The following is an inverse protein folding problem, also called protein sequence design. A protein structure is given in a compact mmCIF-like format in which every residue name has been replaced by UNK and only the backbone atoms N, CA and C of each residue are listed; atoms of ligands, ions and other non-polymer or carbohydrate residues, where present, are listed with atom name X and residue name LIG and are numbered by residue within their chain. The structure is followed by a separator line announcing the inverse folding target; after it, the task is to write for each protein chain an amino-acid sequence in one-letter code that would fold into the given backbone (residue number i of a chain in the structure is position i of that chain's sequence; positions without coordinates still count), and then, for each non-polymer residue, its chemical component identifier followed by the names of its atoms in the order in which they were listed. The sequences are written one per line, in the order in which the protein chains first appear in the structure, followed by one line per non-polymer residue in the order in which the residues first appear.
data_IF_659238133937
#
_entry.id   IF_659238133937
#
_cell.length_a   1.000
_cell.length_b   1.000
_cell.length_c   1.000
_cell.angle_alpha   90.00
_cell.angle_beta   90.00
_cell.angle_gamma   90.00
#
_symmetry.space_group_name_H-M   'P 1'
#
loop_
_entity.id
_entity.type
_entity.pdbx_description
1 polymer ?
#
# COMPACT_ATOMS: atom_id res chain seq x y z
N UNK A 1 -11.63 2.57 -33.60
CA UNK A 1 -12.96 2.26 -32.70
C UNK A 1 -12.11 2.44 -31.20
N UNK A 2 -12.49 3.90 -30.56
CA UNK A 2 -12.41 3.78 -28.93
C UNK A 2 -13.16 2.79 -28.37
N UNK A 3 -12.56 2.21 -27.01
CA UNK A 3 -13.27 1.46 -26.49
C UNK A 3 -14.42 2.33 -25.42
N UNK A 4 -15.61 1.60 -25.59
CA UNK A 4 -16.36 1.89 -24.74
C UNK A 4 -16.16 2.11 -22.74
N UNK A 5 -17.05 2.84 -22.66
CA UNK A 5 -17.08 2.35 -20.76
C UNK A 5 -17.69 1.24 -20.40
N UNK A 6 -18.59 0.62 -21.15
CA UNK A 6 -19.19 -0.78 -20.88
C UNK A 6 -17.95 -2.08 -21.10
N UNK A 7 -17.28 -1.82 -22.66
CA UNK A 7 -16.53 -2.42 -22.71
C UNK A 7 -15.15 -2.54 -21.41
N UNK A 8 -14.77 -1.54 -21.26
CA UNK A 8 -13.84 -1.46 -20.16
C UNK A 8 -14.28 -1.44 -19.14
N UNK A 9 -14.82 -1.37 -18.50
CA UNK A 9 -15.80 -1.86 -17.18
C UNK A 9 -16.04 -3.39 -17.26
N UNK A 10 -16.56 -3.60 -18.09
CA UNK A 10 -16.89 -5.37 -18.30
C UNK A 10 -15.79 -6.52 -18.42
N UNK A 11 -14.74 -5.41 -19.13
CA UNK A 11 -13.68 -6.45 -19.20
C UNK A 11 -12.44 -6.54 -18.40
N UNK A 12 -12.17 -5.23 -18.24
CA UNK A 12 -11.11 -4.88 -17.24
C UNK A 12 -11.68 -4.38 -15.40
N UNK A 13 -12.01 -4.06 -15.19
CA UNK A 13 -12.92 -3.16 -13.84
C UNK A 13 -13.65 -3.54 -12.96
N UNK A 14 -14.50 -4.90 -13.42
CA UNK A 14 -15.74 -5.19 -13.37
C UNK A 14 -14.93 -6.95 -12.37
N UNK A 15 -13.79 -7.65 -13.27
CA UNK A 15 -13.63 -8.56 -13.01
C UNK A 15 -12.54 -8.36 -12.38
N UNK A 16 -11.68 -7.23 -12.05
CA UNK A 16 -10.90 -6.86 -11.09
C UNK A 16 -11.09 -6.61 -9.43
N UNK A 17 -12.23 -6.02 -9.38
CA UNK A 17 -13.00 -5.71 -8.50
C UNK A 17 -14.06 -7.31 -7.99
N UNK A 18 -13.99 -7.69 -8.66
CA UNK A 18 -15.19 -9.40 -8.33
C UNK A 18 -14.57 -10.46 -8.52
N UNK A 19 -13.43 -10.09 -9.00
CA UNK A 19 -12.57 -11.83 -9.50
C UNK A 19 -13.37 -12.03 -10.71
N UNK A 20 -12.88 -12.78 -11.65
CA UNK A 20 -12.22 -13.36 -13.05
C UNK A 20 -11.25 -13.02 -13.65
N UNK A 21 -11.35 -12.97 -15.23
CA UNK A 21 -10.60 -13.07 -16.18
C UNK A 21 -10.21 -11.97 -17.09
N UNK A 22 -8.95 -11.10 -16.56
CA UNK A 22 -9.11 -9.67 -16.99
C UNK A 22 -8.66 -9.60 -18.23
N UNK A 23 -9.45 -8.82 -19.11
CA UNK A 23 -8.61 -8.38 -20.58
C UNK A 23 -8.17 -7.23 -20.57
N UNK A 24 -6.79 -7.48 -20.42
CA UNK A 24 -5.63 -6.41 -21.05
C UNK A 24 -5.56 -5.86 -22.75
N UNK A 25 -6.58 -4.92 -22.89
CA UNK A 25 -6.81 -4.74 -24.11
C UNK A 25 -5.41 -3.30 -25.09
N UNK A 26 -5.85 -2.58 -25.88
CA UNK A 26 -5.45 -1.49 -26.50
C UNK A 26 -4.83 -0.77 -25.47
N UNK A 27 -3.56 0.04 -25.01
CA UNK A 27 -3.60 1.51 -23.95
C UNK A 27 -4.86 2.17 -23.94
N UNK A 28 -5.13 3.14 -22.70
CA UNK A 28 -6.35 4.07 -23.18
C UNK A 28 -5.70 5.18 -22.81
N UNK A 29 -5.77 6.08 -23.87
CA UNK A 29 -5.47 7.20 -23.79
C UNK A 29 -6.63 8.61 -23.26
N UNK A 30 -5.71 9.27 -22.93
CA UNK A 30 -6.60 10.72 -21.80
C UNK A 30 -7.45 11.03 -22.39
N UNK A 31 -7.39 10.81 -23.53
CA UNK A 31 -9.44 11.35 -24.42
C UNK A 31 -10.35 10.76 -24.14
N UNK A 32 -9.65 8.92 -24.21
CA UNK A 32 -10.92 8.37 -24.30
C UNK A 32 -11.34 8.23 -22.89
N UNK A 33 -10.20 8.40 -21.62
CA UNK A 33 -10.78 8.64 -20.26
C UNK A 33 -11.99 9.66 -20.00
N UNK A 34 -11.42 10.55 -20.68
CA UNK A 34 -11.86 11.98 -20.27
C UNK A 34 -13.49 11.06 -20.85
N UNK A 35 -13.47 11.08 -21.59
CA UNK A 35 -15.24 10.57 -22.83
C UNK A 35 -15.79 9.51 -22.10
N UNK A 36 -15.14 8.46 -21.36
CA UNK A 36 -15.68 7.81 -20.41
C UNK A 36 -16.00 7.81 -19.00
N UNK A 37 -15.57 9.17 -18.92
CA UNK A 37 -16.19 9.94 -17.55
C UNK A 37 -17.22 10.60 -17.37
N UNK A 38 -17.71 11.18 -18.93
CA UNK A 38 -18.56 11.83 -18.75
C UNK A 38 -19.70 10.88 -19.25
N UNK A 39 -19.93 9.38 -19.76
CA UNK A 39 -20.33 8.61 -19.76
C UNK A 39 -20.97 8.02 -18.56
N UNK A 40 -19.75 7.77 -17.38
CA UNK A 40 -19.87 7.25 -16.20
C UNK A 40 -20.74 8.33 -15.02
N UNK A 41 -20.76 9.81 -15.21
CA UNK A 41 -21.41 10.49 -14.55
C UNK A 41 -22.76 10.77 -15.06
N UNK A 42 -22.91 10.14 -16.00
CA UNK A 42 -24.52 10.09 -16.98
C UNK A 42 -25.28 9.07 -16.68
N UNK A 43 -24.84 7.89 -15.97
CA UNK A 43 -25.55 6.68 -15.89
C UNK A 43 -24.68 5.83 -14.54
N UNK A 44 -25.63 5.55 -14.08
CA UNK A 44 -25.82 5.01 -12.51
C UNK A 44 -24.80 3.38 -13.20
N UNK A 45 -23.93 2.51 -12.48
CA UNK A 45 -23.67 0.98 -12.73
C UNK A 45 -23.94 0.47 -11.47
N UNK A 46 -25.07 -0.67 -11.04
CA UNK A 46 -25.37 -1.01 -10.34
C UNK A 46 -24.14 -2.12 -9.43
N UNK A 47 -24.41 -2.74 -10.89
CA UNK A 47 -23.12 -4.02 -10.76
C UNK A 47 -21.77 -3.47 -10.06
N UNK A 48 -20.85 -2.33 -10.47
CA UNK A 48 -19.97 -1.58 -10.29
C UNK A 48 -20.03 -1.54 -8.64
N UNK A 49 -21.24 -0.76 -7.93
CA UNK A 49 -21.28 0.18 -6.81
C UNK A 49 -21.64 -1.23 -5.93
N UNK A 50 -21.92 -1.95 -6.66
CA UNK A 50 -21.94 -3.21 -5.67
C UNK A 50 -20.63 -3.97 -4.92
N UNK A 51 -19.67 -4.35 -6.67
CA UNK A 51 -18.26 -4.87 -6.03
C UNK A 51 -17.61 -3.82 -5.34
N UNK A 52 -17.58 -2.49 -5.25
CA UNK A 52 -16.82 -1.62 -4.96
C UNK A 52 -17.12 -1.58 -3.52
N UNK A 53 -18.60 -1.94 -2.50
CA UNK A 53 -18.81 -1.89 -1.80
C UNK A 53 -18.51 -3.27 -1.07
N UNK A 54 -18.55 -4.02 -1.80
CA UNK A 54 -18.11 -5.36 -1.14
C UNK A 54 -16.64 -5.40 -0.79
N UNK A 55 -15.57 -5.03 -1.95
CA UNK A 55 -14.24 -4.68 -2.02
C UNK A 55 -13.66 -3.78 -0.42
N UNK A 56 -14.76 -2.65 -0.21
CA UNK A 56 -14.58 -1.80 1.04
C UNK A 56 -15.08 -2.65 2.04
N UNK A 57 -15.98 -3.80 2.31
CA UNK A 57 -16.11 -4.18 3.31
C UNK A 57 -15.41 -5.66 4.08
N UNK A 58 -14.80 -5.76 2.76
CA UNK A 58 -13.56 -6.52 3.19
C UNK A 58 -12.01 -6.17 4.05
N UNK A 59 -12.33 -4.50 3.94
CA UNK A 59 -11.61 -3.89 5.12
C UNK A 59 -12.21 -3.19 6.12
N UNK A 60 -13.30 -2.69 5.94
CA UNK A 60 -14.39 -1.81 7.13
C UNK A 60 -15.45 -2.63 7.34
N UNK A 61 -16.16 -3.01 8.20
CA UNK A 61 -17.64 -3.99 7.82
C UNK A 61 -19.08 -2.97 7.21
N UNK A 62 -18.70 -1.56 7.72
CA UNK A 62 -20.09 -0.56 7.15
C UNK A 62 -19.21 0.54 6.69
N UNK A 63 -18.66 0.32 5.40
CA UNK A 63 -18.30 1.02 4.26
C UNK A 63 -19.17 2.23 3.80
N UNK A 64 -19.01 3.59 3.59
CA UNK A 64 -19.63 4.34 2.85
C UNK A 64 -18.81 4.93 1.80
N UNK A 65 -18.80 4.48 0.65
CA UNK A 65 -18.45 5.41 -0.96
C UNK A 65 -19.55 6.33 -1.38
N UNK A 66 -18.80 7.23 -1.86
CA UNK A 66 -19.53 7.84 -2.95
C UNK A 66 -19.32 7.29 -4.43
N UNK A 67 -20.63 7.88 -5.55
CA UNK A 67 -20.19 7.04 -6.82
C UNK A 67 -18.90 7.27 -7.01
N UNK A 68 -18.50 6.06 -8.35
CA UNK A 68 -17.69 6.11 -8.88
C UNK A 68 -17.38 7.20 -9.33
N UNK A 69 -16.33 8.44 -8.96
CA UNK A 69 -15.86 9.52 -9.84
C UNK A 69 -14.69 9.52 -11.43
N UNK A 70 -14.71 10.57 -11.85
CA UNK A 70 -13.42 11.04 -12.55
C UNK A 70 -12.21 9.81 -12.46
N UNK A 71 -11.51 10.34 -10.64
CA UNK A 71 -10.65 10.13 -10.60
C UNK A 71 -10.49 8.78 -10.28
N UNK A 72 -11.24 7.91 -10.19
CA UNK A 72 -11.33 6.45 -10.15
C UNK A 72 -10.84 5.77 -11.06
N UNK A 73 -11.84 6.15 -12.22
CA UNK A 73 -12.35 5.69 -13.66
C UNK A 73 -10.36 6.23 -14.31
N UNK A 74 -9.88 7.16 -13.81
CA UNK A 74 -8.89 7.61 -14.05
C UNK A 74 -7.39 6.84 -13.80
N UNK A 75 -7.95 6.26 -12.46
CA UNK A 75 -7.21 5.43 -11.51
C UNK A 75 -7.06 3.72 -12.24
N UNK A 76 -8.27 3.51 -11.92
CA UNK A 76 -8.38 2.13 -12.92
C UNK A 76 -7.95 2.00 -14.64
N UNK A 77 -7.91 3.19 -15.50
CA UNK A 77 -6.72 3.48 -16.51
C UNK A 77 -5.67 3.54 -16.23
N UNK A 78 -5.27 3.65 -15.48
CA UNK A 78 -3.64 3.85 -15.22
C UNK A 78 -3.38 2.30 -14.90
N UNK A 79 -4.00 1.97 -14.00
CA UNK A 79 -3.84 0.36 -13.31
C UNK A 79 -4.06 -0.96 -14.68
N UNK A 80 -5.31 -0.64 -15.54
CA UNK A 80 -4.79 -1.28 -17.21
C UNK A 80 -4.15 -0.98 -17.74
N UNK A 81 -3.27 0.63 -17.95
CA UNK A 81 -2.06 0.88 -19.06
C UNK A 81 -0.96 0.31 -18.25
N UNK A 82 -0.94 0.10 -17.25
CA UNK A 82 0.45 -0.88 -16.52
C UNK A 82 0.58 -2.36 -16.94
N UNK A 83 -0.14 -2.89 -16.59
CA UNK A 83 -0.51 -4.25 -17.48
C UNK A 83 -0.31 -4.50 -18.92
N UNK A 84 -0.13 -3.38 -19.41
CA UNK A 84 -0.02 -3.32 -21.32
C UNK A 84 1.29 -3.04 -21.08
N UNK A 85 2.43 -2.69 -20.60
CA UNK A 85 4.03 -2.82 -20.56
C UNK A 85 4.09 -3.76 -20.43
N UNK A 86 3.51 -4.98 -19.58
CA UNK A 86 3.99 -6.34 -19.57
C UNK A 86 3.35 -7.50 -20.61
N UNK A 87 2.40 -6.76 -21.04
CA UNK A 87 2.17 -7.90 -22.51
C UNK A 87 3.41 -8.32 -22.94
N UNK A 88 2.83 -9.77 -23.63
CA UNK A 88 4.23 -10.63 -23.74
C UNK A 88 3.92 -10.36 -25.45
N UNK A 89 2.97 -9.64 -26.13
CA UNK A 89 3.10 -9.58 -27.48
C UNK A 89 3.30 -7.83 -27.93
N UNK A 90 4.13 -7.25 -26.35
CA UNK A 90 4.57 -5.85 -27.20
C UNK A 90 5.66 -5.74 -27.70
N UNK A 91 6.39 -6.18 -28.38
CA UNK A 91 7.39 -6.48 -29.23
C UNK A 91 6.27 -5.92 -30.36
N UNK A 92 5.90 -6.35 -31.05
CA UNK A 92 4.45 -6.61 -31.91
C UNK A 92 3.47 -5.53 -31.81
N UNK A 93 3.04 -4.90 -30.82
CA UNK A 93 2.10 -4.29 -30.81
C UNK A 93 2.97 -2.47 -31.38
N UNK A 94 3.96 -1.95 -30.38
CA UNK A 94 4.55 -0.71 -31.13
C UNK A 94 6.29 -1.39 -31.46
N UNK A 95 6.56 -0.79 -32.24
CA UNK A 95 8.12 -0.93 -32.28
C UNK A 95 8.91 0.48 -31.99
N UNK A 96 8.29 1.47 -31.39
CA UNK A 96 8.72 3.05 -31.25
C UNK A 96 8.93 3.12 -29.93
N UNK A 97 9.87 3.18 -29.26
CA UNK A 97 10.22 3.77 -28.18
C UNK A 97 9.36 4.79 -27.80
N UNK A 98 9.22 6.00 -28.38
CA UNK A 98 8.73 7.16 -28.03
C UNK A 98 6.63 6.95 -27.82
N UNK A 99 6.34 5.98 -28.60
CA UNK A 99 4.92 5.35 -27.97
C UNK A 99 4.77 5.23 -26.68
N UNK A 100 6.00 4.39 -26.00
CA UNK A 100 5.70 3.75 -24.78
C UNK A 100 6.10 4.60 -23.75
N UNK A 101 7.03 5.52 -24.02
CA UNK A 101 7.26 7.00 -23.10
C UNK A 101 6.04 7.74 -23.19
N UNK A 102 5.35 7.85 -24.58
CA UNK A 102 3.87 8.80 -24.73
C UNK A 102 2.60 8.12 -23.50
N UNK A 103 2.88 6.74 -23.42
CA UNK A 103 1.72 6.56 -22.65
C UNK A 103 2.02 6.21 -21.39
N UNK A 104 3.37 5.76 -20.84
CA UNK A 104 3.97 6.40 -19.44
C UNK A 104 3.66 7.45 -18.91
N UNK A 105 4.04 8.38 -19.94
CA UNK A 105 3.62 10.10 -19.50
C UNK A 105 2.26 9.95 -19.17
N UNK A 106 1.65 9.36 -19.78
CA UNK A 106 -0.22 9.32 -19.90
C UNK A 106 -0.45 8.61 -18.71
N UNK A 107 -0.24 7.15 -18.01
CA UNK A 107 -0.52 6.89 -17.34
C UNK A 107 -0.01 7.78 -16.02
N UNK A 108 1.16 8.30 -15.99
CA UNK A 108 1.84 9.09 -14.63
C UNK A 108 0.38 10.36 -14.55
N UNK A 109 0.05 10.97 -15.31
CA UNK A 109 -0.72 11.84 -15.68
C UNK A 109 -2.15 11.47 -14.89
N UNK A 110 -2.77 10.38 -15.31
CA UNK A 110 -3.56 9.43 -14.52
C UNK A 110 -3.53 8.99 -13.30
N UNK A 111 -2.33 8.85 -12.90
CA UNK A 111 -1.70 8.42 -11.35
C UNK A 111 -1.63 9.62 -10.58
N UNK A 112 -1.46 11.07 -11.12
CA UNK A 112 -1.00 12.53 -10.43
C UNK A 112 -2.22 12.64 -9.69
N UNK A 113 -3.12 12.44 -8.56
CA UNK A 113 -4.27 12.20 -7.93
C UNK A 113 -3.27 13.04 -6.53
N UNK A 114 -4.59 14.15 -6.14
CA UNK A 114 -4.25 15.10 -4.66
C UNK A 114 -4.15 13.89 -3.58
N UNK A 115 -3.73 14.33 -2.26
CA UNK A 115 -3.78 13.58 -1.05
C UNK A 115 -5.12 13.15 -1.02
N UNK A 116 -6.23 12.02 -0.39
CA UNK A 116 -7.85 11.66 -0.37
C UNK A 116 -7.77 12.99 0.73
N UNK A 117 -9.16 13.51 0.84
CA UNK A 117 -9.32 14.21 1.80
C UNK A 117 -10.19 13.77 2.86
N UNK A 118 -10.56 12.36 2.68
CA UNK A 118 -11.39 11.78 3.59
C UNK A 118 -11.14 10.45 3.98
N UNK A 119 -11.59 9.87 4.69
CA UNK A 119 -11.18 8.03 4.67
C UNK A 119 -11.82 7.43 3.35
N UNK A 120 -13.29 8.08 2.99
CA UNK A 120 -13.97 7.11 1.77
C UNK A 120 -13.17 7.46 0.60
N UNK A 121 -12.71 8.39 0.19
CA UNK A 121 -11.75 8.52 -1.28
C UNK A 121 -10.57 7.66 -0.67
N UNK A 122 -10.19 7.53 -0.12
CA UNK A 122 -8.56 6.99 0.53
C UNK A 122 -8.99 5.58 0.28
N UNK A 123 -10.17 4.98 0.87
CA UNK A 123 -10.99 3.86 0.93
C UNK A 123 -11.23 3.21 -0.77
N UNK A 124 -11.95 4.25 -1.44
CA UNK A 124 -12.30 3.99 -2.97
C UNK A 124 -10.69 3.74 -3.98
N UNK A 125 -9.76 4.29 -3.56
CA UNK A 125 -8.94 4.10 -4.22
C UNK A 125 -8.24 2.80 -3.71
N UNK A 126 -8.11 2.27 -2.36
CA UNK A 126 -7.98 0.93 -2.11
C UNK A 126 -8.63 0.32 -3.10
N UNK A 127 -9.44 0.32 -2.94
CA UNK A 127 -10.63 -0.61 -3.87
C UNK A 127 -10.61 -0.62 -5.34
N UNK A 128 -9.68 0.13 -5.75
CA UNK A 128 -9.05 -0.26 -6.59
C UNK A 128 -7.60 -0.44 -6.95
N UNK A 129 -6.90 -0.22 -6.02
CA UNK A 129 -5.53 -0.25 -6.09
C UNK A 129 -4.87 -1.97 -5.51
N UNK A 130 -5.79 -2.24 -4.41
CA UNK A 130 -5.80 -3.45 -3.59
C UNK A 130 -5.83 -4.35 -4.43
N UNK A 131 -6.94 -5.16 -5.12
CA UNK A 131 -7.19 -5.91 -5.73
C UNK A 131 -6.21 -6.31 -7.01
N UNK A 132 -5.60 -4.73 -7.66
CA UNK A 132 -4.48 -4.91 -8.46
C UNK A 132 -3.41 -5.58 -8.29
N UNK A 133 -3.02 -5.15 -6.50
CA UNK A 133 -1.86 -5.75 -6.34
C UNK A 133 -1.84 -7.51 -6.04
N UNK A 134 -3.08 -7.61 -5.97
CA UNK A 134 -3.51 -9.25 -5.82
C UNK A 134 -3.78 -9.85 -7.28
N UNK A 135 -3.44 -9.36 -8.02
CA UNK A 135 -3.17 -10.20 -9.63
C UNK A 135 -2.89 -11.22 -9.31
N UNK A 136 -2.80 -12.60 -9.98
CA UNK A 136 -2.67 -13.76 -11.03
C UNK A 136 -2.87 -13.43 -12.09
N UNK A 137 -1.48 -14.43 -12.63
CA UNK A 137 -1.08 -14.24 -13.87
C UNK A 137 -0.93 -15.99 -14.06
N UNK A 138 -2.46 -16.35 -14.76
CA UNK A 138 -2.43 -18.12 -15.15
C UNK A 138 -1.42 -18.26 -16.78
N UNK A 139 0.13 -18.94 -16.59
CA UNK A 139 0.24 -19.20 -17.81
C UNK A 139 -0.01 -20.53 -18.26
N UNK A 140 0.55 -21.14 -19.33
CA UNK A 140 -0.09 -22.11 -20.14
C UNK A 140 1.31 -22.73 -20.90
N UNK A 141 1.64 -23.81 -20.54
CA UNK A 141 3.08 -24.78 -21.30
C UNK A 141 2.15 -25.56 -21.60
N UNK A 142 2.61 -25.71 -23.21
CA UNK A 142 2.54 -26.83 -23.82
C UNK A 142 3.56 -27.01 -24.55
N UNK A 143 3.64 -28.19 -24.10
CA UNK A 143 5.23 -29.30 -24.51
C UNK A 143 4.57 -29.68 -25.93
N UNK A 144 4.80 -29.39 -26.94
CA UNK A 144 5.27 -29.43 -28.41
C UNK A 144 6.71 -30.77 -29.01
N UNK A 145 6.81 -31.24 -29.71
CA UNK A 145 7.60 -32.00 -30.26
C UNK A 145 8.80 -30.91 -30.69
N UNK A 146 8.65 -29.94 -31.14
CA UNK A 146 9.72 -29.03 -30.89
C UNK A 146 10.22 -28.24 -30.11
N UNK A 147 9.70 -28.82 -29.13
CA UNK A 147 10.19 -27.85 -28.01
C UNK A 147 8.61 -27.39 -26.58
N UNK A 148 8.81 -26.74 -25.78
CA UNK A 148 8.13 -25.83 -24.60
C UNK A 148 7.67 -24.66 -25.10
N UNK A 149 6.32 -24.46 -25.75
CA UNK A 149 5.82 -23.04 -25.96
C UNK A 149 4.84 -22.60 -24.44
N UNK A 150 5.22 -21.48 -24.36
CA UNK A 150 4.73 -21.02 -23.46
C UNK A 150 3.37 -19.49 -23.72
N UNK A 151 2.60 -19.86 -22.58
CA UNK A 151 1.31 -18.66 -23.18
C UNK A 151 1.01 -17.75 -22.13
N UNK A 152 1.79 -16.59 -21.70
CA UNK A 152 1.65 -15.66 -20.32
C UNK A 152 0.52 -15.23 -20.36
N UNK A 153 -0.42 -15.83 -19.43
CA UNK A 153 -1.71 -15.12 -19.45
C UNK A 153 -2.62 -15.21 -20.59
N UNK A 154 -1.89 -15.45 -21.93
CA UNK A 154 -2.82 -15.66 -23.21
C UNK A 154 -3.59 -16.71 -23.79
N UNK A 155 -5.01 -17.02 -24.03
CA UNK A 155 -5.76 -18.15 -24.58
C UNK A 155 -4.73 -18.72 -25.25
N UNK A 156 -4.65 -20.08 -24.97
CA UNK A 156 -4.11 -21.09 -25.88
C UNK A 156 -4.66 -21.48 -27.45
N UNK A 157 -4.54 -21.51 -28.49
CA UNK A 157 -4.70 -22.00 -29.71
C UNK A 157 -5.35 -23.17 -29.71
N UNK A 158 -6.28 -23.23 -30.20
CA UNK A 158 -7.25 -24.82 -30.49
C UNK A 158 -6.57 -25.92 -30.54
N UNK A 159 -5.81 -25.88 -31.16
CA UNK A 159 -4.73 -26.46 -32.08
C UNK A 159 -3.64 -27.03 -31.43
N UNK A 160 -3.45 -26.72 -30.97
CA UNK A 160 -2.00 -26.80 -29.47
C UNK A 160 -2.76 -27.85 -28.15
N UNK A 161 -3.49 -27.62 -28.17
CA UNK A 161 -4.56 -28.13 -27.12
C UNK A 161 -4.37 -29.48 -27.14
N UNK A 162 -3.87 -30.32 -28.17
CA UNK A 162 -3.70 -31.46 -28.54
C UNK A 162 -2.40 -32.34 -28.39
N UNK A 163 -1.35 -31.51 -27.61
CA UNK A 163 0.00 -31.66 -27.04
C UNK A 163 -0.32 -31.90 -25.20
N UNK A 164 0.83 -32.08 -24.78
CA UNK A 164 0.90 -32.17 -23.04
C UNK A 164 0.38 -30.92 -22.96
N UNK A 165 -0.15 -30.51 -21.83
CA UNK A 165 -0.63 -29.00 -20.91
C UNK A 165 0.10 -28.89 -19.50
N UNK A 166 0.48 -28.48 -19.14
CA UNK A 166 0.74 -27.45 -17.40
C UNK A 166 0.27 -26.15 -17.86
N UNK A 167 -0.06 -26.17 -16.25
CA UNK A 167 -0.43 -24.64 -16.33
C UNK A 167 -0.25 -24.24 -14.52
N UNK A 168 0.52 -23.35 -15.00
CA UNK A 168 1.31 -21.91 -13.80
C UNK A 168 0.55 -20.98 -13.39
N UNK A 169 0.82 -20.88 -12.24
CA UNK A 169 -0.17 -19.86 -11.43
C UNK A 169 1.12 -18.76 -10.64
N UNK A 170 1.79 -17.54 -11.19
CA UNK A 170 2.27 -16.69 -10.66
C UNK A 170 0.84 -15.34 -9.97
N UNK A 171 1.85 -15.20 -8.81
CA UNK A 171 1.34 -13.49 -8.45
C UNK A 171 1.94 -12.33 -9.35
N UNK A 172 1.56 -11.55 -10.13
CA UNK A 172 1.88 -10.74 -11.01
C UNK A 172 2.92 -10.02 -10.67
N UNK A 173 2.06 -9.45 -9.27
CA UNK A 173 3.41 -8.30 -8.59
C UNK A 173 4.80 -8.96 -8.16
N UNK A 174 4.86 -10.53 -8.13
CA UNK A 174 5.95 -10.95 -7.63
C UNK A 174 7.19 -11.21 -8.65
N UNK A 175 6.49 -11.02 -10.46
CA UNK A 175 7.10 -11.18 -11.11
C UNK A 175 8.27 -10.47 -11.87
N UNK A 176 8.91 -10.45 -12.78
CA UNK A 176 9.66 -9.95 -13.30
C UNK A 176 9.29 -9.17 -14.36
N UNK A 177 9.15 -7.56 -14.04
CA UNK A 177 8.26 -6.67 -14.92
C UNK A 177 9.53 -5.62 -15.72
N UNK A 178 8.78 -5.26 -17.21
CA UNK A 178 9.39 -4.07 -18.00
C UNK A 178 9.76 -2.58 -16.40
N UNK A 179 10.68 -2.29 -17.12
CA UNK A 179 11.42 -0.98 -16.24
C UNK A 179 9.75 0.16 -16.43
N UNK A 180 8.87 0.37 -17.09
CA UNK A 180 8.27 1.10 -17.13
C UNK A 180 7.25 0.98 -16.35
N UNK A 181 6.72 -0.36 -15.43
CA UNK A 181 6.69 -0.65 -14.96
C UNK A 181 6.91 -0.36 -13.24
N UNK A 182 7.98 -0.76 -13.36
CA UNK A 182 8.40 -0.45 -12.23
C UNK A 182 8.96 0.81 -11.85
N UNK A 183 8.69 1.83 -12.58
CA UNK A 183 8.73 3.40 -12.08
C UNK A 183 7.65 4.11 -11.95
N UNK A 184 6.36 3.12 -12.84
CA UNK A 184 4.91 3.59 -12.15
C UNK A 184 4.35 3.04 -10.89
N UNK A 185 4.62 1.69 -10.66
CA UNK A 185 4.41 1.22 -9.24
C UNK A 185 4.69 1.88 -8.11
N UNK A 186 5.58 2.84 -7.68
CA UNK A 186 5.58 3.80 -6.83
C UNK A 186 4.36 4.88 -6.94
N UNK A 187 4.26 5.21 -8.24
CA UNK A 187 2.62 6.12 -8.06
C UNK A 187 1.59 5.69 -8.17
N UNK A 188 1.52 3.89 -8.55
CA UNK A 188 0.33 3.43 -7.66
C UNK A 188 0.07 3.41 -6.97
N UNK A 189 0.85 3.09 -5.70
CA UNK A 189 0.95 3.23 -4.35
C UNK A 189 1.17 4.22 -3.94
N UNK A 190 1.33 5.33 -3.89
CA UNK A 190 1.33 7.01 -3.48
C UNK A 190 -0.34 7.13 -3.63
N UNK A 191 -1.11 6.64 -4.81
CA UNK A 191 -2.23 6.69 -4.99
C UNK A 191 -3.04 6.46 -3.86
N UNK A 192 -2.65 5.42 -3.37
CA UNK A 192 -3.61 4.66 -2.17
C UNK A 192 -2.67 4.49 -1.20
N UNK A 193 -2.67 5.43 0.14
CA UNK A 193 -2.20 5.83 1.32
C UNK A 193 -2.65 4.72 2.47
N UNK A 194 -3.67 4.03 1.95
CA UNK A 194 -4.72 2.63 2.67
C UNK A 194 -4.11 1.67 2.33
N UNK A 195 -3.80 1.29 0.90
CA UNK A 195 -3.21 0.18 0.55
C UNK A 195 -1.58 0.18 1.13
N UNK A 196 -1.10 1.56 1.56
CA UNK A 196 0.77 1.23 1.75
C UNK A 196 0.45 0.61 2.83
N UNK A 197 -0.77 1.62 4.57
CA UNK A 197 -0.61 1.17 5.34
C UNK A 197 -0.76 -0.58 5.60
N UNK A 198 -1.85 -0.81 4.58
CA UNK A 198 -2.08 -2.22 4.57
C UNK A 198 -1.11 -3.28 4.55
N UNK A 199 -0.21 -2.85 3.61
CA UNK A 199 0.77 -3.67 2.85
C UNK A 199 2.44 -2.72 2.86
N UNK A 200 2.41 -2.47 3.87
CA UNK A 200 3.84 -1.63 4.25
C UNK A 200 4.84 -2.07 3.69
N UNK A 201 5.15 -3.32 3.71
CA UNK A 201 6.39 -4.08 2.43
C UNK A 201 6.44 -3.53 1.32
N UNK A 202 5.22 -2.94 0.75
CA UNK A 202 5.13 -2.68 -0.96
C UNK A 202 5.33 -1.13 -0.70
N UNK A 203 5.20 -0.05 0.37
CA UNK A 203 5.17 0.88 0.16
C UNK A 203 6.82 2.05 -0.36
N UNK A 204 6.03 2.69 -1.58
CA UNK A 204 7.26 3.38 -1.90
C UNK A 204 8.34 3.70 -1.07
N UNK A 205 9.62 4.14 -1.54
CA UNK A 205 10.18 5.27 -1.17
C UNK A 205 9.91 6.73 -1.03
N UNK A 206 10.44 6.94 0.28
CA UNK A 206 9.91 8.23 1.07
C UNK A 206 8.01 8.37 1.53
N UNK A 207 7.69 6.96 1.58
CA UNK A 207 6.00 6.85 2.18
C UNK A 207 6.37 6.87 3.63
N UNK A 208 5.42 8.02 4.27
CA UNK A 208 5.02 8.01 5.78
C UNK A 208 3.44 7.74 6.12
N UNK A 209 3.62 6.23 7.09
CA UNK A 209 2.42 5.98 7.25
C UNK A 209 1.49 7.16 8.10
N UNK A 210 2.31 8.23 8.63
CA UNK A 210 1.54 9.42 9.04
C UNK A 210 0.41 9.65 8.52
N UNK A 211 0.46 9.81 6.81
CA UNK A 211 -0.43 10.13 5.69
C UNK A 211 -1.45 9.82 6.20
N UNK A 212 -1.90 7.86 6.08
CA UNK A 212 -2.81 7.16 6.55
C UNK A 212 -3.43 7.28 8.29
N UNK A 213 -2.44 8.03 9.29
CA UNK A 213 -2.54 7.93 10.38
C UNK A 213 -3.98 8.18 10.91
N UNK A 214 -4.62 9.24 10.79
CA UNK A 214 -5.67 9.60 11.07
C UNK A 214 -6.67 9.24 10.86
N UNK A 215 -6.36 8.51 9.62
CA UNK A 215 -8.03 7.11 9.46
C UNK A 215 -7.60 5.84 10.71
N UNK A 216 -6.88 5.92 11.42
CA UNK A 216 -6.58 4.89 12.39
C UNK A 216 -7.43 5.60 13.92
N UNK A 217 -8.08 6.17 13.83
CA UNK A 217 -9.02 6.97 14.54
C UNK A 217 -10.45 6.05 14.46
N UNK A 218 -10.79 5.47 13.66
CA UNK A 218 -12.05 4.88 12.71
C UNK A 218 -11.78 3.26 13.70
N UNK A 219 -11.90 3.04 14.25
CA UNK A 219 -12.06 2.01 15.50
C UNK A 219 -11.80 0.49 14.47
N UNK A 220 -12.80 0.48 13.64
CA UNK A 220 -13.01 -0.83 12.46
C UNK A 220 -11.99 -0.81 11.50
N UNK A 221 -11.49 0.76 10.75
CA UNK A 221 -10.12 0.19 10.38
C UNK A 221 -9.24 0.21 11.04
N UNK A 222 -8.54 0.47 12.25
CA UNK A 222 -7.87 0.25 12.45
C UNK A 222 -7.18 -0.92 13.40
N UNK A 223 -8.56 -2.21 13.57
CA UNK A 223 -8.65 -3.15 13.82
C UNK A 223 -8.11 -3.89 12.44
N UNK A 224 -8.41 -3.83 11.42
CA UNK A 224 -8.27 -3.87 10.24
C UNK A 224 -7.32 -4.00 9.77
N UNK A 225 -6.10 -3.06 9.71
CA UNK A 225 -4.84 -2.90 9.67
C UNK A 225 -4.12 -3.41 10.26
N UNK A 226 -4.45 -3.80 12.05
CA UNK A 226 -3.85 -4.80 12.97
C UNK A 226 -4.31 -6.47 12.55
N UNK A 227 -5.43 -6.64 12.20
CA UNK A 227 -5.12 -8.17 11.71
C UNK A 227 -4.65 -8.51 10.58
N UNK A 228 -4.41 -7.59 9.60
CA UNK A 228 -3.44 -7.49 8.05
C UNK A 228 -2.27 -7.91 8.26
N UNK A 229 -2.04 -6.98 9.46
CA UNK A 229 -0.61 -7.35 9.31
C UNK A 229 -0.29 -8.18 10.37
N UNK A 230 -1.08 -8.78 11.57
CA UNK A 230 -1.24 -10.32 12.01
C UNK A 230 -1.43 -11.17 11.30
N UNK A 231 -1.85 -11.14 9.88
CA UNK A 231 -2.12 -12.29 9.35
C UNK A 231 -1.13 -12.56 8.61
N UNK A 232 -0.36 -11.41 8.43
CA UNK A 232 1.11 -11.55 7.62
C UNK A 232 2.37 -12.61 8.30
N UNK A 233 2.32 -13.63 7.49
CA UNK A 233 3.74 -14.30 7.84
C UNK A 233 4.85 -13.05 8.20
N UNK A 234 4.63 -12.07 7.58
CA UNK A 234 6.47 -11.14 7.47
C UNK A 234 5.57 -9.84 8.23
N UNK A 235 5.06 -10.51 9.67
CA UNK A 235 4.24 -9.56 10.42
C UNK A 235 5.42 -8.52 10.94
N UNK A 236 6.71 -9.18 11.48
CA UNK A 236 7.65 -8.13 11.87
C UNK A 236 8.24 -7.17 10.86
N UNK A 237 8.47 -7.40 9.76
CA UNK A 237 8.52 -6.91 8.47
C UNK A 237 7.79 -5.96 8.47
N UNK A 238 6.51 -6.36 8.08
CA UNK A 238 5.66 -5.01 8.15
C UNK A 238 5.53 -4.13 9.52
N UNK A 239 5.45 -4.29 10.87
CA UNK A 239 5.86 -3.30 11.63
C UNK A 239 7.29 -2.73 11.30
N UNK A 240 8.31 -3.36 11.00
CA UNK A 240 9.35 -2.32 10.76
C UNK A 240 9.71 -1.38 9.82
N UNK A 241 8.72 -2.02 8.41
CA UNK A 241 8.92 -1.17 7.40
C UNK A 241 7.92 0.30 8.14
N UNK A 242 6.37 0.20 8.79
CA UNK A 242 5.81 1.11 9.50
C UNK A 242 6.86 1.85 10.52
N UNK A 243 7.32 1.41 11.20
CA UNK A 243 8.13 1.98 12.22
C UNK A 243 9.39 2.55 11.48
N UNK A 244 9.88 2.20 10.60
CA UNK A 244 11.08 2.82 9.83
C UNK A 244 10.56 4.17 9.19
N UNK A 245 9.16 3.94 8.51
CA UNK A 245 8.43 4.95 7.60
C UNK A 245 8.30 6.39 8.76
N UNK A 246 7.85 5.55 9.40
CA UNK A 246 7.30 7.04 11.44
C UNK A 246 8.48 7.94 11.24
N UNK A 247 9.72 6.87 11.89
CA UNK A 247 11.11 7.78 12.30
C UNK A 247 11.81 8.44 11.53
N UNK A 248 11.71 7.86 10.08
CA UNK A 248 12.18 8.44 9.00
C UNK A 248 11.16 10.44 8.91
N UNK A 249 10.09 10.15 9.29
CA UNK A 249 9.08 11.47 8.89
C UNK A 249 9.30 12.07 10.42
N UNK A 250 9.91 11.64 11.44
CA UNK A 250 10.11 12.45 13.03
C UNK A 250 11.30 13.23 12.61
N UNK A 251 12.28 12.64 11.77
CA UNK A 251 13.65 13.15 12.04
C UNK A 251 13.86 14.62 11.75
N UNK A 252 14.65 15.07 12.56
CA UNK A 252 14.55 17.00 12.03
C UNK A 252 15.37 16.86 10.81
N UNK A 253 14.36 17.78 10.24
CA UNK A 253 14.69 18.10 8.57
C UNK A 253 16.33 18.61 8.54
N UNK A 254 17.11 17.89 7.69
CA UNK A 254 18.56 18.14 7.35
C UNK A 254 18.80 19.49 7.61
N UNK A 255 20.11 19.60 8.53
CA UNK A 255 20.24 21.63 8.53
C UNK A 255 20.64 21.83 7.62
N UNK A 256 20.19 23.36 6.94
CA UNK A 256 20.02 23.88 5.68
C UNK A 256 21.98 23.50 5.73
N UNK A 257 22.10 22.84 4.44
CA UNK A 257 23.68 23.44 4.31
C UNK A 257 24.03 24.64 4.14
N UNK A 258 25.23 25.57 4.57
CA UNK A 258 25.14 26.41 4.44
C UNK A 258 25.31 26.61 3.10
N UNK A 259 24.45 27.76 2.24
CA UNK A 259 24.70 27.87 1.31
C UNK A 259 26.25 28.02 0.48
N UNK A 260 26.62 27.93 -0.58
CA UNK A 260 28.08 28.63 -1.22
C UNK A 260 27.86 29.71 -1.44
N UNK A 261 28.07 31.03 -0.25
CA UNK A 261 28.30 32.44 -0.75
C UNK A 261 28.08 32.81 -1.58
N UNK A 262 27.26 33.69 -2.36
CA UNK A 262 27.21 34.12 -3.60
C UNK A 262 28.43 34.95 -4.32
N UNK A 263 29.04 33.98 -5.48
CA UNK A 263 29.88 34.69 -6.58
C UNK A 263 28.46 34.18 -8.05
N UNK A 264 28.24 35.41 -8.15
CA UNK A 264 28.11 35.10 -9.54
C UNK A 264 26.64 34.45 -10.28
N UNK A 265 25.85 35.48 -10.92
CA UNK A 265 24.98 35.56 -12.26
C UNK A 265 23.62 34.20 -12.59
N UNK A 266 23.16 34.44 -12.36
CA UNK A 266 21.62 34.00 -13.50
C UNK A 266 21.94 32.69 -14.03
N UNK A 267 21.11 31.49 -12.84
CA UNK A 267 20.85 30.62 -13.94
C UNK A 267 19.91 30.28 -13.06
N UNK A 268 18.68 30.62 -14.10
CA UNK A 268 17.24 29.99 -13.65
C UNK A 268 17.12 28.81 -14.10
N UNK A 269 17.39 27.44 -12.94
CA UNK A 269 17.53 26.34 -13.56
C UNK A 269 16.43 25.98 -14.14
N UNK A 270 16.15 25.89 -15.68
CA UNK A 270 15.22 25.17 -15.89
C UNK A 270 15.66 23.54 -15.74
N UNK A 271 14.57 22.81 -14.93
CA UNK A 271 14.59 21.55 -15.04
C UNK A 271 14.77 20.84 -16.17
N UNK A 272 15.78 19.58 -16.20
CA UNK A 272 16.01 19.09 -17.43
C UNK A 272 14.96 18.18 -17.71
N UNK A 273 14.62 18.58 -19.29
CA UNK A 273 13.67 18.10 -20.09
C UNK A 273 13.64 16.33 -19.85
N UNK A 274 12.73 15.60 -18.84
CA UNK A 274 12.68 14.19 -18.85
C UNK A 274 13.38 14.15 -16.61
N UNK A 275 13.26 14.70 -16.09
CA UNK A 275 13.16 14.42 -14.84
C UNK A 275 11.86 13.92 -14.22
N UNK A 276 11.76 12.71 -13.30
CA UNK A 276 10.35 12.45 -13.40
C UNK A 276 9.80 13.51 -12.34
N UNK A 277 8.87 13.68 -12.71
CA UNK A 277 7.37 14.65 -11.91
C UNK A 277 6.99 13.12 -10.79
N UNK A 278 7.29 12.71 -9.64
CA UNK A 278 7.44 11.76 -9.02
C UNK A 278 5.77 12.57 -8.27
N UNK A 279 4.76 11.76 -8.35
CA UNK A 279 3.50 12.00 -7.67
C UNK A 279 4.27 12.42 -5.74
N UNK A 280 4.34 13.58 -5.89
CA UNK A 280 4.30 14.41 -4.35
C UNK A 280 6.24 13.40 -3.34
N UNK A 281 7.31 14.23 -3.43
CA UNK A 281 8.27 13.80 -2.57
C UNK A 281 8.38 14.90 -1.65
N UNK A 282 7.60 14.64 -0.60
CA UNK A 282 8.24 15.18 1.02
C UNK A 282 6.69 16.14 1.38
N UNK A 283 5.65 15.98 1.13
CA UNK A 283 5.12 16.98 1.81
C UNK A 283 4.83 16.97 3.67
N UNK A 284 5.49 17.75 4.10
CA UNK A 284 6.14 17.53 5.58
C UNK A 284 4.43 17.18 5.99
N UNK A 285 4.25 16.21 6.68
CA UNK A 285 3.15 15.97 7.11
C UNK A 285 3.00 16.61 8.54
N UNK A 286 2.05 17.58 8.85
CA UNK A 286 2.24 18.00 10.12
C UNK A 286 1.07 16.97 11.02
N UNK A 287 1.70 15.96 11.52
CA UNK A 287 1.27 14.68 12.63
C UNK A 287 1.09 15.14 13.83
N UNK A 288 0.08 15.73 14.43
CA UNK A 288 -0.23 15.75 15.82
C UNK A 288 0.11 14.58 16.62
N UNK A 289 0.16 14.96 17.89
CA UNK A 289 0.33 13.81 18.95
C UNK A 289 -0.79 12.48 19.00
N UNK A 290 -1.78 12.89 18.66
CA UNK A 290 -3.01 11.91 18.13
C UNK A 290 -2.87 11.03 17.43
N UNK A 291 -2.17 11.18 15.81
CA UNK A 291 -1.60 10.49 14.73
C UNK A 291 -0.71 9.79 14.89
N UNK A 292 0.44 10.15 15.75
CA UNK A 292 1.66 8.83 16.12
C UNK A 292 1.06 8.58 16.83
N UNK A 293 0.29 9.13 17.99
CA UNK A 293 -0.07 8.15 18.96
C UNK A 293 -0.95 6.84 18.43
N UNK A 294 -2.18 6.98 17.65
CA UNK A 294 -2.63 5.68 16.89
C UNK A 294 -1.93 4.90 16.07
N UNK A 295 -0.63 5.23 15.67
CA UNK A 295 0.18 4.80 15.26
C UNK A 295 0.82 3.84 15.95
N UNK A 296 1.37 4.30 17.14
CA UNK A 296 2.02 3.52 17.77
C UNK A 296 1.24 2.53 18.76
N UNK A 297 0.41 3.23 19.00
CA UNK A 297 -1.00 1.76 19.49
C UNK A 297 -1.35 0.68 18.90
N UNK A 298 -1.66 1.44 17.13
CA UNK A 298 -1.58 0.21 16.56
C UNK A 298 -0.41 -0.78 16.06
N UNK A 299 0.06 -0.28 16.53
CA UNK A 299 1.30 -1.08 16.34
C UNK A 299 2.07 -2.06 17.78
N UNK A 300 1.58 -1.49 18.82
CA UNK A 300 1.89 -2.41 19.69
C UNK A 300 0.43 -2.80 20.36
N UNK A 301 -0.76 -2.87 19.76
CA UNK A 301 -1.56 -3.90 19.47
C UNK A 301 -1.40 -5.26 18.87
N UNK A 302 -0.57 -5.04 17.52
CA UNK A 302 -0.30 -5.86 16.83
C UNK A 302 0.57 -6.91 17.29
N UNK A 303 1.43 -6.67 18.43
CA UNK A 303 2.38 -7.15 19.05
C UNK A 303 0.89 -7.88 20.17
N UNK A 304 0.47 -7.39 20.74
CA UNK A 304 -0.30 -7.96 21.27
C UNK A 304 -0.96 -9.22 21.07
N UNK A 305 -1.72 -8.52 19.78
CA UNK A 305 -2.83 -10.06 19.17
C UNK A 305 -1.66 -11.24 18.77
N UNK A 306 -0.68 -10.91 18.37
CA UNK A 306 0.68 -12.01 18.52
C UNK A 306 0.59 -12.72 19.74
N UNK A 307 1.17 -12.39 21.06
CA UNK A 307 0.97 -12.50 21.76
C UNK A 307 -0.01 -13.95 22.38
N UNK A 308 -1.17 -13.17 22.09
CA UNK A 308 -2.48 -13.84 21.95
C UNK A 308 -2.92 -15.09 21.03
N UNK A 309 -2.21 -15.12 19.24
CA UNK A 309 -1.93 -16.26 18.50
C UNK A 309 -0.43 -17.44 19.01
N UNK A 310 0.56 -16.81 19.42
CA UNK A 310 1.71 -17.40 19.48
C UNK A 310 2.29 -17.56 21.04
N UNK A 311 1.99 -16.97 21.78
CA UNK A 311 1.93 -17.18 22.97
C UNK A 311 3.44 -16.26 23.43
N UNK A 312 3.58 -16.09 24.65
CA UNK A 312 5.05 -15.17 25.35
C UNK A 312 6.05 -15.57 24.64
N UNK A 313 6.39 -16.89 24.30
CA UNK A 313 7.44 -17.77 23.64
C UNK A 313 7.70 -17.41 22.20
N UNK A 314 7.57 -15.53 21.46
CA UNK A 314 7.50 -15.43 20.20
C UNK A 314 8.89 -15.38 19.95
N UNK A 315 9.18 -16.41 18.69
CA UNK A 315 10.36 -16.90 18.45
C UNK A 315 10.96 -15.14 17.25
N UNK A 316 11.25 -14.27 18.26
CA UNK A 316 11.68 -12.94 18.03
C UNK A 316 12.93 -13.31 17.18
N UNK A 317 13.40 -13.50 16.32
CA UNK A 317 14.72 -13.45 15.58
C UNK A 317 15.31 -11.78 16.21
N UNK A 318 16.20 -11.86 17.29
CA UNK A 318 16.42 -10.58 17.64
C UNK A 318 17.63 -10.51 16.80
N UNK A 319 18.66 -11.58 16.47
CA UNK A 319 19.34 -12.00 15.34
C UNK A 319 19.26 -10.52 14.00
N UNK A 320 18.31 -10.05 13.40
CA UNK A 320 17.59 -8.83 12.79
C UNK A 320 19.23 -7.81 13.05
N UNK A 321 19.37 -7.47 11.85
CA UNK A 321 20.59 -6.24 11.84
C UNK A 321 19.58 -4.88 11.76
N UNK A 322 18.44 -5.05 11.27
CA UNK A 322 17.56 -3.87 10.44
C UNK A 322 16.86 -2.83 11.91
N UNK A 323 17.55 -1.58 11.74
CA UNK A 323 17.40 -0.88 12.79
C UNK A 323 16.19 -0.57 12.95
N UNK A 324 14.83 -0.30 11.85
CA UNK A 324 13.38 -0.63 11.82
C UNK A 324 12.79 -0.98 12.59
N UNK A 325 13.21 -2.81 12.04
CA UNK A 325 12.78 -3.82 13.01
C UNK A 325 13.16 -3.97 14.52
N UNK A 326 14.00 -3.80 14.60
CA UNK A 326 13.72 -3.34 16.11
C UNK A 326 13.90 -2.15 17.22
N UNK A 327 13.59 -1.48 16.54
CA UNK A 327 12.58 -0.30 17.05
C UNK A 327 11.22 -0.47 16.87
N UNK A 328 10.45 -1.30 16.25
CA UNK A 328 9.47 -1.86 16.28
C UNK A 328 8.96 -2.52 17.05
N UNK A 329 10.09 -3.78 17.66
CA UNK A 329 9.96 -4.58 18.46
C UNK A 329 10.13 -3.69 19.82
N UNK A 330 10.96 -2.99 20.24
CA UNK A 330 10.70 -2.23 21.01
C UNK A 330 9.70 -1.49 21.88
N UNK A 331 8.47 -0.86 20.98
CA UNK A 331 8.22 -0.38 21.46
C UNK A 331 6.31 -0.53 22.22
N UNK A 332 6.51 -2.15 22.51
CA UNK A 332 5.68 -2.67 23.76
C UNK A 332 6.34 -1.96 25.17
N UNK A 333 7.48 -1.78 25.25
CA UNK A 333 8.40 -1.81 26.24
C UNK A 333 8.07 0.20 26.34
N UNK A 334 7.59 0.76 25.48
CA UNK A 334 6.80 2.20 26.15
C UNK A 334 5.46 2.21 26.09
N UNK A 335 4.93 1.07 26.52
CA UNK A 335 3.18 1.08 27.13
C UNK A 335 3.21 1.28 27.97
N UNK A 336 4.24 0.98 29.27
CA UNK A 336 3.63 2.11 30.66
C UNK A 336 3.70 3.37 30.62
N UNK A 337 4.62 4.03 29.90
CA UNK A 337 4.53 5.29 29.86
C UNK A 337 3.71 6.27 28.71
N UNK A 338 2.87 4.85 27.93
CA UNK A 338 1.71 5.91 27.27
C UNK A 338 0.78 5.27 27.45
N UNK A 339 0.58 4.66 28.47
CA UNK A 339 -0.94 4.05 28.86
C UNK A 339 -1.97 5.06 29.57
N UNK A 340 -1.76 5.90 29.45
CA UNK A 340 -2.44 7.29 30.27
C UNK A 340 -2.98 7.63 28.87
N UNK A 341 -2.36 7.73 27.74
CA UNK A 341 -2.77 8.18 26.34
C UNK A 341 -3.11 7.19 25.16
N UNK A 342 -3.24 5.86 25.16
CA UNK A 342 -2.98 5.15 23.99
C UNK A 342 -3.89 3.90 24.60
N UNK A 343 -4.22 4.06 26.33
CA UNK A 343 -4.99 2.99 26.53
C UNK A 343 -3.59 1.62 26.90
N UNK A 344 -4.72 0.82 28.31
CA UNK A 344 -3.27 0.08 28.55
C UNK A 344 -4.11 -1.45 27.41
N UNK A 345 -3.16 -2.54 26.73
CA UNK A 345 -3.82 -3.56 26.24
C UNK A 345 -4.66 -4.20 27.36
N UNK A 346 -4.51 -4.28 28.89
CA UNK A 346 -4.77 -5.21 29.67
C UNK A 346 -5.89 -4.94 30.15
N UNK A 347 -6.05 -3.06 30.10
CA UNK A 347 -7.58 -2.93 31.28
C UNK A 347 -8.78 -3.33 31.22
N UNK A 348 -9.33 -3.83 32.24
CA UNK A 348 -10.08 -4.29 31.54
C UNK A 348 -11.24 -3.39 31.45
N UNK A 349 -12.66 -3.50 30.29
CA UNK A 349 -13.64 -2.87 30.15
C UNK A 349 -14.60 -2.61 31.76
N UNK A 350 -14.78 -1.35 31.36
CA UNK A 350 -15.90 -1.34 32.64
C UNK A 350 -16.96 -1.75 33.32
N UNK A 351 -16.89 -2.95 31.94
CA UNK A 351 -18.55 -3.91 32.33
C UNK A 351 -17.74 -5.56 32.14
N UNK A 352 -16.74 -5.66 32.80
CA UNK A 352 -15.77 -7.23 33.07
C UNK A 352 -15.61 -8.29 32.31
N UNK A 353 -15.38 -7.36 30.83
CA UNK A 353 -15.17 -8.53 29.91
C UNK A 353 -13.42 -8.11 30.20
N UNK A 354 -12.77 -7.96 30.93
CA UNK A 354 -11.33 -8.53 30.92
C UNK A 354 -10.47 -9.57 30.23
N UNK A 355 -9.21 -9.61 29.70
CA UNK A 355 -8.37 -10.42 29.63
C UNK A 355 -8.03 -11.03 31.05
N UNK A 356 -8.14 -12.76 30.49
CA UNK A 356 -7.41 -13.36 31.95
C UNK A 356 -6.44 -13.29 32.71
N UNK A 357 -5.69 -13.18 33.83
CA UNK A 357 -5.12 -13.47 34.72
C UNK A 357 -3.81 -14.14 33.47
N UNK A 358 -4.14 -15.49 32.31
CA UNK A 358 -3.35 -16.00 32.03
C UNK A 358 -2.66 -15.00 30.57
N UNK A 359 -3.86 -14.36 29.91
CA UNK A 359 -3.07 -13.25 28.68
C UNK A 359 -1.92 -12.18 29.69
N UNK A 360 -2.84 -11.33 30.55
CA UNK A 360 -1.85 -10.88 31.46
C UNK A 360 -0.29 -11.25 31.74
N UNK A 361 -0.23 -12.37 31.79
CA UNK A 361 0.70 -13.05 32.31
C UNK A 361 1.71 -13.54 31.16
N UNK A 362 1.31 -13.89 29.85
CA UNK A 362 1.85 -14.11 28.76
C UNK A 362 2.48 -12.32 28.01
N UNK A 363 1.90 -11.54 28.55
CA UNK A 363 2.00 -10.65 27.88
C UNK A 363 3.37 -10.10 28.92
N UNK A 364 2.91 -9.98 30.03
CA UNK A 364 4.69 -9.62 30.76
C UNK A 364 5.48 -10.59 30.26
N UNK A 365 5.75 -11.94 30.29
CA UNK A 365 6.54 -12.47 30.03
C UNK A 365 7.51 -12.31 28.69
N UNK A 366 6.12 -11.64 27.60
CA UNK A 366 6.68 -11.20 26.51
C UNK A 366 7.60 -10.30 26.62
N UNK A 367 6.77 -8.86 27.31
CA UNK A 367 7.91 -7.75 27.63
C UNK A 367 8.89 -7.70 28.41
N UNK A 368 9.42 -8.87 29.36
CA UNK A 368 10.04 -8.82 29.96
C UNK A 368 11.13 -9.64 29.44
N UNK A 369 10.91 -10.58 28.39
CA UNK A 369 11.83 -11.22 27.16
C UNK A 369 12.41 -10.41 26.11
N UNK A 370 11.67 -9.01 25.75
CA UNK A 370 12.30 -8.29 24.88
C UNK A 370 12.65 -7.47 25.27
N UNK A 371 13.27 -6.83 26.54
CA UNK A 371 13.74 -6.23 27.84
C UNK A 371 15.41 -6.69 28.07
N UNK A 372 15.03 -7.91 27.83
CA UNK A 372 16.04 -8.76 28.16
C UNK A 372 17.45 -8.90 26.60
N UNK A 373 16.60 -8.90 25.49
CA UNK A 373 17.19 -8.94 24.38
C UNK A 373 17.45 -7.90 23.50
N UNK A 374 16.98 -6.89 23.57
CA UNK A 374 16.99 -5.89 23.03
C UNK A 374 17.83 -5.08 24.02
N UNK A 375 18.83 -3.96 22.48
CA UNK A 375 19.85 -3.36 23.39
C UNK A 375 19.12 -2.03 23.65
N UNK A 376 19.41 -1.49 25.15
CA UNK A 376 19.05 -0.90 26.12
C UNK A 376 18.98 0.53 25.03
N UNK A 377 20.03 0.72 24.19
CA UNK A 377 19.95 1.93 23.36
C UNK A 377 18.94 1.73 22.51
N UNK A 378 18.24 1.55 22.03
CA UNK A 378 17.31 0.97 21.32
C UNK A 378 15.95 2.14 21.89
N UNK A 379 15.61 1.22 22.83
CA UNK A 379 14.59 1.26 24.18
C UNK A 379 14.80 3.31 24.56
N UNK A 380 15.95 3.43 25.05
CA UNK A 380 16.42 4.69 25.23
C UNK A 380 16.03 5.75 23.92
N UNK A 381 15.98 5.49 23.08
CA UNK A 381 15.97 6.27 21.25
C UNK A 381 14.38 6.24 21.19
N UNK A 382 14.10 5.40 21.02
CA UNK A 382 12.24 5.20 21.41
C UNK A 382 11.50 6.24 22.15
N UNK A 383 11.99 6.04 23.66
CA UNK A 383 11.50 6.61 24.71
C UNK A 383 11.78 8.42 24.29
N UNK A 384 12.81 8.23 23.67
CA UNK A 384 13.45 10.12 23.77
C UNK A 384 12.27 10.75 22.42
N UNK A 385 12.54 9.88 21.54
CA UNK A 385 11.66 10.28 20.28
C UNK A 385 10.57 10.57 20.67
N UNK A 386 9.68 8.77 20.82
CA UNK A 386 8.38 8.68 20.71
C UNK A 386 7.55 9.63 22.39
N UNK A 387 7.91 9.27 23.36
CA UNK A 387 7.03 9.91 24.63
C UNK A 387 7.01 11.57 24.34
N UNK A 388 7.89 12.38 23.62
CA UNK A 388 7.65 13.41 23.89
C UNK A 388 6.58 14.45 22.72
N UNK A 389 6.90 13.27 21.93
CA UNK A 389 5.94 13.97 20.52
C UNK A 389 4.49 13.20 20.65
N UNK A 390 3.84 12.27 21.32
CA UNK A 390 2.85 11.68 21.56
C UNK A 390 2.24 12.40 23.16
N UNK A 391 3.28 12.73 23.84
CA UNK A 391 2.24 13.32 25.43
C UNK A 391 2.60 15.32 24.99
N UNK A 392 2.93 15.24 24.06
CA UNK A 392 3.00 17.21 24.08
C UNK A 392 1.46 17.18 23.96
N UNK A 393 1.43 18.01 25.09
CA UNK A 393 -0.06 18.89 25.36
C UNK A 393 -0.17 19.91 23.96
N UNK A 394 -1.31 19.78 23.15
CA UNK A 394 -1.84 20.44 22.05
C UNK A 394 -2.12 21.83 22.23
N UNK A 395 -1.96 22.64 24.05
CA UNK A 395 -2.33 23.80 24.58
C UNK A 395 -0.90 24.92 25.00
N UNK A 396 0.15 24.32 24.36
CA UNK A 396 1.65 25.08 24.44
C UNK A 396 1.90 25.79 23.18
#
# INVERSE_FOLDING_TARGET
MSRSLSEFLGGFVLPLLGGGPLLVGKPLRPEEVAAMAEELVASTNADLELLRQRRAQAVVAEPVLDEAGPDELGLWAALHNILVFDHPERPKVWTRRITWRRLEAASRTLLTLGQPATFEEALARHVAVGPFLELIRRDVVILTLEGEERYLGQPVPRRRLRYGRRDEVTTWIEDEHNAEVLRLMPDVLWASPVTCLLRPTLAPEGWTPLIAAPYLKLRPFARAVVYAWAGSRAWIQAGGAVMGGLMMSLAPPPEPTPEPSEATGEVQRALPAGAPIMALPGSTFNAGPEEIGALVGALTHLHFVKVLELGARLGVATATRERAVRLFLGLPLLAPQLEGYLGAPMTPPERGLGFDAQVARRWTEYTDHLADVLPRDVVENLRETLVPRILKDPAQ
#
